data_IF_470953038137
#
_entry.id   IF_470953038137
#
_cell.length_a   1.000
_cell.length_b   1.000
_cell.length_c   1.000
_cell.angle_alpha   90.00
_cell.angle_beta   90.00
_cell.angle_gamma   90.00
#
_symmetry.space_group_name_H-M   'P 1'
#
loop_
_entity.id
_entity.type
_entity.pdbx_description
1 polymer ?
#
# COMPACT_ATOMS: atom_id res chain seq x y z
N UNK A 1 1.88 -12.11 -16.00
CA UNK A 1 0.86 -13.39 -15.26
C UNK A 1 -0.07 -11.83 -15.37
N UNK A 2 -2.06 -12.47 -15.47
CA UNK A 2 -3.04 -11.38 -14.75
C UNK A 2 -2.74 -11.41 -13.58
N UNK A 3 -3.34 -9.75 -13.26
CA UNK A 3 -3.43 -9.99 -11.46
C UNK A 3 -4.07 -10.86 -10.99
N UNK A 4 -4.75 -11.41 -11.12
CA UNK A 4 -5.58 -12.56 -10.15
C UNK A 4 -4.48 -13.39 -9.78
N UNK A 5 -3.33 -14.08 -11.37
CA UNK A 5 -3.00 -15.26 -10.88
C UNK A 5 -1.25 -14.31 -10.10
N UNK A 6 -1.19 -13.30 -10.00
CA UNK A 6 -0.18 -12.52 -9.40
C UNK A 6 -0.68 -12.87 -7.69
N UNK A 7 -1.99 -12.65 -7.82
CA UNK A 7 -2.37 -12.50 -6.54
C UNK A 7 -2.48 -13.88 -5.32
N UNK A 8 -2.92 -14.77 -6.59
CA UNK A 8 -2.81 -16.25 -5.81
C UNK A 8 -1.55 -16.57 -5.55
N UNK A 9 -0.91 -16.57 -6.47
CA UNK A 9 1.00 -16.83 -6.55
C UNK A 9 1.57 -16.18 -5.06
N UNK A 10 0.77 -14.62 -4.98
CA UNK A 10 1.71 -14.05 -3.37
C UNK A 10 0.68 -15.01 -2.33
N UNK A 11 -0.21 -14.77 -2.59
CA UNK A 11 -0.94 -15.44 -1.22
C UNK A 11 0.06 -16.83 -0.79
N UNK A 12 0.27 -17.86 -1.52
CA UNK A 12 0.71 -18.79 -1.32
C UNK A 12 2.38 -18.98 -0.82
N UNK A 13 2.66 -17.84 -1.55
CA UNK A 13 4.25 -17.78 -1.05
C UNK A 13 4.31 -17.20 0.10
N UNK A 14 3.48 -15.65 0.37
CA UNK A 14 3.78 -15.20 1.78
C UNK A 14 3.33 -16.25 3.39
N UNK A 15 2.41 -17.56 2.27
CA UNK A 15 2.32 -18.88 3.66
C UNK A 15 2.83 -19.43 3.85
N UNK A 16 3.72 -19.84 3.27
CA UNK A 16 4.81 -20.28 3.22
C UNK A 16 5.92 -19.30 3.96
N UNK A 17 5.69 -18.61 3.46
CA UNK A 17 7.11 -17.57 3.52
C UNK A 17 6.60 -17.86 5.63
N UNK A 18 5.20 -17.45 6.36
CA UNK A 18 4.87 -17.45 7.95
C UNK A 18 5.51 -18.19 8.51
N UNK A 19 5.45 -19.52 8.07
CA UNK A 19 5.32 -20.26 8.67
C UNK A 19 4.33 -20.92 10.11
N UNK A 20 4.19 -19.66 10.77
CA UNK A 20 2.70 -19.90 11.56
C UNK A 20 0.83 -19.71 11.06
N UNK A 21 1.28 -19.47 9.71
CA UNK A 21 -0.11 -19.30 8.74
C UNK A 21 0.33 -20.23 7.49
N UNK A 22 1.40 -21.13 7.37
CA UNK A 22 1.77 -22.03 5.89
C UNK A 22 -0.19 -22.99 5.86
N UNK A 23 -0.94 -22.83 7.11
CA UNK A 23 -2.16 -23.63 6.89
C UNK A 23 -3.52 -22.84 6.73
N UNK A 24 -3.05 -21.44 6.41
CA UNK A 24 -3.81 -20.47 6.72
C UNK A 24 -5.17 -21.23 5.59
N UNK A 25 -6.80 -21.04 5.66
CA UNK A 25 -7.42 -21.18 4.88
C UNK A 25 -7.81 -20.07 4.11
N UNK A 26 -7.33 -20.17 2.77
CA UNK A 26 -7.80 -18.72 2.40
C UNK A 26 -9.18 -19.08 1.38
N UNK A 27 -9.97 -18.40 1.15
CA UNK A 27 -11.05 -18.35 0.68
C UNK A 27 -10.88 -17.89 -0.65
N UNK A 28 -12.08 -18.12 -2.09
CA UNK A 28 -11.43 -17.96 -3.09
C UNK A 28 -12.25 -16.52 -3.73
N UNK A 29 -12.69 -15.56 -2.75
CA UNK A 29 -12.95 -14.37 -2.93
C UNK A 29 -11.76 -13.62 -3.09
N UNK A 30 -11.76 -13.47 -4.07
CA UNK A 30 -10.62 -12.25 -4.56
C UNK A 30 -10.60 -10.97 -3.27
N UNK A 31 -11.45 -9.91 -3.13
CA UNK A 31 -11.21 -9.05 -1.80
C UNK A 31 -10.48 -9.47 -0.34
N UNK A 32 -11.33 -11.13 -0.38
CA UNK A 32 -10.75 -11.40 1.25
C UNK A 32 -8.81 -12.27 0.65
N UNK A 33 -8.76 -12.67 -0.43
CA UNK A 33 -7.54 -12.77 -0.44
C UNK A 33 -6.45 -11.57 -0.42
N UNK A 34 -6.99 -10.40 -1.22
CA UNK A 34 -6.10 -9.19 -1.01
C UNK A 34 -5.80 -8.96 0.63
N UNK A 35 -6.98 -8.93 1.53
CA UNK A 35 -6.85 -9.00 3.06
C UNK A 35 -5.68 -10.13 3.50
N UNK A 36 -5.90 -10.66 3.01
CA UNK A 36 -4.85 -12.36 3.85
C UNK A 36 -3.79 -11.51 3.22
N UNK A 37 -3.15 -11.18 1.86
CA UNK A 37 -2.23 -10.59 1.50
C UNK A 37 -1.38 -9.91 2.19
N UNK A 38 -2.29 -9.13 2.00
CA UNK A 38 -1.67 -7.72 3.19
C UNK A 38 -1.51 -8.14 4.77
N UNK A 39 -2.30 -8.92 5.35
CA UNK A 39 -1.84 -9.43 6.67
C UNK A 39 -0.77 -10.02 6.42
N UNK A 40 -0.62 -10.62 5.76
CA UNK A 40 0.41 -11.80 5.74
C UNK A 40 2.06 -10.37 5.48
N UNK A 41 1.89 -9.72 4.66
CA UNK A 41 3.01 -8.91 4.40
C UNK A 41 3.66 -8.23 5.34
N UNK A 42 2.31 -7.65 6.54
CA UNK A 42 2.53 -7.03 7.44
C UNK A 42 3.40 -7.50 8.98
N UNK A 43 2.76 -8.62 8.79
CA UNK A 43 3.10 -9.79 10.12
C UNK A 43 4.77 -10.40 9.77
N UNK A 44 5.21 -9.93 8.50
CA UNK A 44 6.53 -10.65 7.72
C UNK A 44 7.62 -9.85 8.33
N UNK A 45 8.56 -10.66 8.86
CA UNK A 45 9.84 -10.30 9.45
C UNK A 45 10.81 -9.42 8.50
N UNK A 46 11.57 -8.79 7.99
CA UNK A 46 12.46 -7.82 7.43
C UNK A 46 13.57 -9.29 7.36
N UNK A 47 13.65 -9.94 6.16
CA UNK A 47 14.64 -11.22 5.76
C UNK A 47 14.22 -11.30 4.33
N UNK A 48 15.24 -11.58 3.53
CA UNK A 48 15.76 -12.19 2.53
C UNK A 48 14.15 -12.37 1.75
N UNK A 49 13.52 -11.82 0.50
CA UNK A 49 12.95 -12.24 -0.32
C UNK A 49 13.58 -12.93 -1.66
N UNK A 50 12.48 -13.95 -2.09
CA UNK A 50 13.00 -14.46 -3.09
C UNK A 50 13.13 -13.51 -4.52
N UNK A 51 13.89 -13.44 -5.81
CA UNK A 51 14.24 -12.28 -6.48
C UNK A 51 12.70 -12.64 -7.47
N UNK A 52 12.17 -13.59 -7.47
CA UNK A 52 10.72 -13.63 -8.91
C UNK A 52 9.88 -13.33 -7.82
N UNK A 53 9.78 -13.57 -6.33
CA UNK A 53 8.70 -13.50 -5.66
C UNK A 53 8.85 -11.86 -5.08
N UNK A 54 9.78 -10.99 -5.79
CA UNK A 54 9.78 -9.86 -5.34
C UNK A 54 9.91 -8.73 -6.56
N UNK A 55 9.71 -9.40 -7.56
CA UNK A 55 9.26 -8.91 -9.25
C UNK A 55 7.76 -8.98 -9.65
N UNK A 56 7.07 -10.32 -9.42
CA UNK A 56 6.10 -10.45 -8.72
C UNK A 56 5.00 -9.52 -7.94
N UNK A 57 5.73 -9.22 -6.78
CA UNK A 57 4.86 -8.48 -5.77
C UNK A 57 4.87 -7.22 -6.50
N UNK A 58 6.01 -6.54 -7.44
CA UNK A 58 6.54 -5.20 -7.63
C UNK A 58 5.36 -4.96 -8.59
N UNK A 59 5.06 -6.08 -9.44
CA UNK A 59 4.53 -6.28 -10.59
C UNK A 59 2.79 -5.94 -10.25
N UNK A 60 2.56 -6.67 -9.13
CA UNK A 60 1.44 -6.52 -8.53
C UNK A 60 1.21 -5.46 -8.31
N UNK A 61 1.67 -4.46 -7.17
CA UNK A 61 1.85 -3.18 -6.36
C UNK A 61 1.48 -1.68 -7.82
N UNK A 62 2.20 -2.11 -8.60
CA UNK A 62 2.15 -1.25 -9.49
C UNK A 62 0.47 -1.45 -10.39
N UNK A 63 0.39 -1.74 -10.76
CA UNK A 63 -0.79 -2.59 -11.28
C UNK A 63 -1.98 -2.10 -10.51
N UNK A 64 -1.89 -2.73 -8.84
CA UNK A 64 -3.20 -2.35 -7.67
C UNK A 64 -3.49 -0.55 -7.73
N UNK A 65 -2.04 0.27 -7.46
CA UNK A 65 -1.83 1.41 -8.01
C UNK A 65 -2.40 2.26 -9.35
N UNK A 66 -2.22 1.47 -10.16
CA UNK A 66 -2.81 2.15 -11.66
C UNK A 66 -4.56 1.80 -11.09
N UNK A 67 -4.56 0.35 -10.85
CA UNK A 67 -6.26 0.24 -10.90
C UNK A 67 -7.06 1.18 -10.21
N UNK A 68 -6.53 2.01 -8.85
CA UNK A 68 -6.61 2.81 -7.87
C UNK A 68 -6.96 4.06 -8.78
N UNK A 69 -5.77 4.74 -9.77
CA UNK A 69 -5.41 5.80 -10.14
C UNK A 69 -5.14 6.94 -9.23
N UNK A 70 -4.06 7.09 -10.41
CA UNK A 70 -2.95 8.50 -9.84
C UNK A 70 -3.70 9.76 -9.76
N UNK A 71 -3.43 10.50 -8.51
CA UNK A 71 -3.83 11.83 -8.59
C UNK A 71 -2.61 12.66 -8.43
N UNK A 72 -2.25 13.51 -9.07
CA UNK A 72 -1.20 14.43 -9.51
C UNK A 72 -1.79 16.21 -8.93
N UNK A 73 -1.28 16.45 -8.04
CA UNK A 73 -0.92 18.29 -7.48
C UNK A 73 -2.01 18.85 -8.34
N UNK A 74 -1.99 19.32 -9.34
CA UNK A 74 -2.86 20.05 -10.48
C UNK A 74 -4.65 19.86 -10.30
N UNK A 75 -4.67 18.61 -10.44
CA UNK A 75 -6.20 18.00 -9.63
C UNK A 75 -6.87 17.99 -8.35
N UNK A 76 -5.49 18.99 -7.28
CA UNK A 76 -5.92 19.47 -5.94
C UNK A 76 -5.99 20.88 -5.88
N UNK A 77 -7.23 21.16 -5.89
CA UNK A 77 -7.16 22.65 -5.18
C UNK A 77 -6.26 23.24 -4.17
N UNK A 78 -5.52 24.35 -4.79
CA UNK A 78 -4.67 25.21 -3.11
C UNK A 78 -5.95 25.30 -2.15
N UNK A 79 -5.63 25.74 -0.90
CA UNK A 79 -6.17 26.75 0.08
C UNK A 79 -6.68 28.16 -0.49
N UNK A 80 -6.03 28.23 -1.48
CA UNK A 80 -6.18 30.17 -2.17
C UNK A 80 -7.48 29.51 -3.03
N UNK A 81 -7.55 28.97 -3.67
CA UNK A 81 -8.68 28.07 -4.77
C UNK A 81 -10.04 27.73 -3.73
N UNK A 82 -9.63 26.70 -2.99
CA UNK A 82 -10.36 26.32 -1.72
C UNK A 82 -11.23 27.05 -1.40
N UNK A 83 -11.00 27.90 -0.61
CA UNK A 83 -10.99 28.72 0.50
C UNK A 83 -10.86 30.45 0.26
N UNK A 84 -10.92 30.86 -1.15
CA UNK A 84 -10.51 32.63 -1.32
C UNK A 84 -9.34 32.87 -0.15
N UNK A 85 -8.61 32.17 0.31
CA UNK A 85 -7.56 32.84 1.55
C UNK A 85 -6.34 33.87 1.08
N UNK A 86 -6.01 34.84 1.32
CA UNK A 86 -4.90 35.66 0.92
C UNK A 86 -3.65 35.34 1.77
N UNK A 87 -3.51 34.58 2.56
CA UNK A 87 -2.61 34.28 3.11
C UNK A 87 -1.06 33.77 2.14
N UNK A 88 -0.17 34.34 2.51
CA UNK A 88 1.42 34.25 1.71
C UNK A 88 1.33 32.98 1.61
N UNK A 89 1.13 31.93 1.99
CA UNK A 89 1.07 30.27 1.94
C UNK A 89 -0.05 29.73 1.39
N UNK A 90 -1.20 30.55 0.83
CA UNK A 90 -2.56 29.99 0.36
C UNK A 90 -2.32 29.13 -1.06
N UNK A 91 -1.20 29.12 -1.68
CA UNK A 91 -1.12 28.62 -3.07
C UNK A 91 -0.06 27.17 -2.57
N UNK A 92 0.70 27.15 -1.78
CA UNK A 92 1.57 25.74 -1.35
C UNK A 92 0.91 25.16 -0.07
N UNK A 93 -0.52 25.25 0.19
CA UNK A 93 -0.92 24.36 0.76
C UNK A 93 -2.38 23.68 -0.11
N UNK A 94 -2.52 22.28 0.18
CA UNK A 94 -3.76 22.39 -0.68
C UNK A 94 -4.16 21.20 0.57
N UNK A 95 -5.77 20.69 0.47
CA UNK A 95 -6.27 19.86 1.82
C UNK A 95 -7.50 18.96 0.43
N UNK A 96 -6.82 17.68 0.77
CA UNK A 96 -6.87 16.17 0.02
C UNK A 96 -7.66 15.57 1.01
N UNK A 97 -8.54 14.83 0.53
CA UNK A 97 -9.43 13.80 1.07
C UNK A 97 -8.91 12.34 0.11
N UNK A 98 -8.60 11.17 0.53
CA UNK A 98 -8.58 10.11 -0.20
C UNK A 98 -7.21 9.26 0.21
N UNK A 99 -6.90 8.69 -0.74
CA UNK A 99 -6.08 7.33 -0.26
C UNK A 99 -4.89 8.10 -0.45
N UNK A 100 -3.89 8.32 0.53
CA UNK A 100 -2.95 8.84 -0.04
C UNK A 100 -1.29 7.69 -0.70
N UNK A 101 -1.69 6.68 -0.91
CA UNK A 101 -0.93 5.97 -1.96
C UNK A 101 -1.37 6.37 -3.46
N UNK A 102 -2.25 7.11 -3.72
CA UNK A 102 -2.39 7.31 -5.07
C UNK A 102 -1.70 8.51 -5.86
N UNK A 103 -0.88 9.09 -4.55
CA UNK A 103 -0.50 10.52 -4.94
C UNK A 103 0.62 10.06 -5.83
N UNK A 104 0.96 11.21 -7.21
CA UNK A 104 1.93 11.18 -7.59
C UNK A 104 2.88 12.81 -6.70
N UNK A 105 3.93 12.58 -5.63
CA UNK A 105 4.35 13.75 -5.69
C UNK A 105 5.73 13.04 -5.05
N UNK A 106 6.45 14.57 -4.88
CA UNK A 106 7.88 14.15 -4.49
C UNK A 106 8.39 13.45 -3.45
N UNK A 107 7.26 13.43 -2.42
CA UNK A 107 7.24 12.70 -1.08
C UNK A 107 6.21 12.58 -0.53
N UNK A 108 5.83 11.61 0.15
CA UNK A 108 4.79 11.37 1.14
C UNK A 108 5.68 11.24 2.53
N UNK A 109 4.86 11.35 3.64
CA UNK A 109 5.23 11.38 5.11
C UNK A 109 4.43 9.73 6.00
N UNK A 110 5.17 9.34 6.22
CA UNK A 110 4.91 7.73 6.72
C UNK A 110 5.04 8.11 8.67
N UNK A 111 3.86 8.10 9.27
CA UNK A 111 3.85 8.01 10.53
C UNK A 111 4.19 6.60 11.65
N UNK A 112 5.47 6.56 11.13
CA UNK A 112 6.28 5.44 11.25
C UNK A 112 5.88 4.80 13.04
N UNK A 113 6.47 3.66 13.54
CA UNK A 113 6.69 3.23 14.83
C UNK A 113 8.11 3.09 15.41
N UNK A 114 8.38 3.19 16.53
CA UNK A 114 9.81 2.94 17.49
C UNK A 114 10.22 2.20 16.71
N UNK A 115 10.04 0.90 16.12
CA UNK A 115 10.89 -0.33 15.58
C UNK A 115 11.15 0.15 13.94
N UNK A 116 10.75 1.32 13.22
CA UNK A 116 10.71 1.56 12.05
C UNK A 116 10.50 0.43 10.72
N UNK A 117 9.94 -0.57 11.12
CA UNK A 117 9.15 -1.66 10.31
C UNK A 117 8.06 -1.97 10.34
N UNK A 118 7.66 -1.03 10.00
CA UNK A 118 5.91 -0.95 9.75
C UNK A 118 5.15 -1.65 10.29
N UNK A 119 4.16 -2.23 10.41
CA UNK A 119 3.18 -2.49 11.37
C UNK A 119 2.96 -4.16 11.02
N UNK A 120 2.98 -4.72 12.58
CA UNK A 120 2.50 -6.50 13.04
C UNK A 120 1.70 -6.58 13.15
N UNK A 121 0.65 -6.12 12.98
CA UNK A 121 -0.74 -6.37 13.43
C UNK A 121 -1.69 -7.37 12.13
N UNK A 122 -1.90 -8.38 12.32
CA UNK A 122 -2.88 -9.72 11.47
C UNK A 122 -3.78 -8.56 11.51
N UNK A 123 -4.23 -8.04 9.97
CA UNK A 123 -5.98 -7.46 9.88
C UNK A 123 -5.94 -6.00 10.20
N UNK A 124 -5.13 -5.49 10.92
CA UNK A 124 -4.86 -4.28 10.66
C UNK A 124 -4.79 -3.70 9.84
N UNK A 125 -5.30 -2.50 9.45
CA UNK A 125 -5.08 -0.97 8.47
C UNK A 125 -5.02 0.34 8.92
N UNK A 126 -3.83 0.25 9.21
CA UNK A 126 -3.28 1.59 9.72
C UNK A 126 -2.11 2.11 8.72
N UNK A 127 -1.91 3.34 8.54
CA UNK A 127 -1.06 4.44 7.91
C UNK A 127 0.04 3.47 7.34
N UNK A 128 1.21 2.73 8.49
CA UNK A 128 2.33 2.24 8.37
C UNK A 128 1.59 0.69 7.80
N UNK A 129 0.42 0.32 7.82
CA UNK A 129 0.37 -0.96 6.91
C UNK A 129 0.35 -0.52 5.41
N UNK A 130 -0.85 0.70 5.16
CA UNK A 130 -1.10 1.37 3.43
C UNK A 130 0.09 1.06 2.92
N UNK A 131 1.34 1.69 3.55
CA UNK A 131 2.66 2.21 2.51
C UNK A 131 3.35 0.93 2.33
N UNK A 132 3.18 0.09 3.40
CA UNK A 132 4.42 -1.29 3.24
C UNK A 132 4.40 -1.75 1.40
N UNK A 133 2.66 -1.40 1.00
CA UNK A 133 2.13 -1.83 -0.46
C UNK A 133 2.37 -0.95 -1.46
N UNK A 134 2.85 0.27 -1.02
CA UNK A 134 2.48 1.28 -2.51
C UNK A 134 3.60 2.19 -2.90
N UNK A 135 5.31 1.93 -2.42
CA UNK A 135 6.01 2.61 -2.62
C UNK A 135 6.97 2.19 -3.69
N UNK A 136 6.95 1.74 -4.77
CA UNK A 136 7.75 1.35 -5.56
C UNK A 136 7.40 1.57 -6.93
#
# INVERSE_FOLDING_TARGET
>A
MEQKQRLDYLVEKFKEDSGEYSDLAVPDSEPEKRRILRSLMNIRMPRHLDAEVQEVQDAFLQEDAREKGIVTLDQIPTVKDSCNSRDVFAEKISIWQGDITRFQVGAIVNAANSQMLGCFVFGMMSPPCLLNESMK
#
